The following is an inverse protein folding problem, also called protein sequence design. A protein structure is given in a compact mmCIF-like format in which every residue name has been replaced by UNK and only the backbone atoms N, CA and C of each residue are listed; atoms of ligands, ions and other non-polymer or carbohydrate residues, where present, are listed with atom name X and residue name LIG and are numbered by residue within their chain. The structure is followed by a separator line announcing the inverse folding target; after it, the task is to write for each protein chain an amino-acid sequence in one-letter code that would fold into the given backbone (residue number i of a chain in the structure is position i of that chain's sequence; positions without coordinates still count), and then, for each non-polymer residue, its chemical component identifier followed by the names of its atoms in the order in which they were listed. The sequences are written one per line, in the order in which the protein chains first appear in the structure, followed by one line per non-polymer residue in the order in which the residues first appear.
data_IF_260885521382
#
_entry.id   IF_260885521382
#
_cell.length_a   1.000
_cell.length_b   1.000
_cell.length_c   1.000
_cell.angle_alpha   90.00
_cell.angle_beta   90.00
_cell.angle_gamma   90.00
#
_symmetry.space_group_name_H-M   'P 1'
#
loop_
_entity.id
_entity.type
_entity.pdbx_description
1 polymer ?
#
# COMPACT_ATOMS: atom_id res chain seq x y z
N UNK A 1 19.76 3.09 -22.29
CA UNK A 1 19.97 2.18 -21.39
C UNK A 1 19.18 1.18 -21.33
N UNK A 2 19.75 -0.32 -21.08
CA UNK A 2 18.38 -1.20 -21.51
C UNK A 2 17.13 -1.08 -20.37
N UNK A 3 16.03 -1.81 -20.55
CA UNK A 3 14.55 -0.87 -19.99
C UNK A 3 14.54 -1.74 -18.48
N UNK A 4 15.49 -2.94 -18.21
CA UNK A 4 15.56 -3.04 -16.97
C UNK A 4 16.63 -1.69 -15.60
N UNK A 5 17.15 -1.21 -16.54
CA UNK A 5 18.40 0.06 -15.94
C UNK A 5 16.96 1.60 -15.88
N UNK A 6 16.31 1.34 -16.55
CA UNK A 6 15.61 2.39 -16.67
C UNK A 6 14.36 2.56 -15.77
N UNK A 7 14.03 0.86 -15.39
CA UNK A 7 12.98 1.23 -14.52
C UNK A 7 13.10 1.82 -13.24
N UNK A 8 14.49 0.79 -12.85
CA UNK A 8 15.47 0.84 -11.46
C UNK A 8 15.41 1.98 -11.53
N UNK A 9 16.68 2.96 -12.06
CA UNK A 9 16.12 4.68 -11.75
C UNK A 9 14.99 5.52 -11.66
N UNK A 10 13.97 4.91 -12.54
CA UNK A 10 12.57 5.24 -11.83
C UNK A 10 11.93 5.35 -10.90
N UNK A 11 11.87 3.67 -10.60
CA UNK A 11 11.54 3.27 -9.11
C UNK A 11 12.35 4.05 -8.12
N UNK A 12 13.50 4.02 -8.04
CA UNK A 12 14.01 5.03 -6.93
C UNK A 12 13.94 6.02 -6.89
N UNK A 13 13.80 7.07 -7.76
CA UNK A 13 13.68 8.41 -7.69
C UNK A 13 12.29 8.67 -7.38
N UNK A 14 11.73 7.82 -7.43
CA UNK A 14 9.72 7.73 -7.10
C UNK A 14 9.83 7.35 -5.38
N UNK A 15 10.48 6.60 -4.97
CA UNK A 15 10.67 6.04 -3.87
C UNK A 15 11.40 7.38 -3.46
N UNK A 16 12.63 7.92 -3.37
CA UNK A 16 12.96 9.23 -2.76
C UNK A 16 12.01 10.43 -2.98
N UNK A 17 10.88 10.74 -3.88
CA UNK A 17 9.89 11.79 -4.16
C UNK A 17 8.82 11.07 -2.93
N UNK A 18 8.52 10.19 -3.06
CA UNK A 18 7.39 9.71 -1.61
C UNK A 18 8.01 9.89 -0.51
N UNK A 19 9.20 9.59 -0.17
CA UNK A 19 9.56 9.85 0.98
C UNK A 19 10.37 11.10 1.62
N UNK A 20 10.34 12.41 0.37
CA UNK A 20 10.30 13.43 0.65
C UNK A 20 8.76 14.40 0.84
N UNK A 21 7.65 13.60 0.25
CA UNK A 21 6.88 14.17 0.40
C UNK A 21 5.92 13.56 1.58
N UNK A 22 6.80 12.97 2.70
CA UNK A 22 6.19 12.29 4.22
C UNK A 22 6.34 13.17 5.09
N UNK A 23 7.25 14.06 5.18
CA UNK A 23 7.90 15.14 5.93
C UNK A 23 6.60 16.10 6.14
N UNK A 24 6.51 16.59 7.24
CA UNK A 24 5.70 17.04 7.85
C UNK A 24 3.91 16.99 8.18
N UNK A 25 3.80 15.91 7.30
CA UNK A 25 2.25 15.42 7.29
C UNK A 25 1.98 14.68 9.19
N UNK A 26 0.68 14.98 9.75
CA UNK A 26 -0.30 14.82 10.91
C UNK A 26 -0.91 14.05 10.94
N UNK A 27 -1.57 12.98 9.79
CA UNK A 27 -2.09 12.00 9.91
C UNK A 27 -1.95 11.19 8.71
N UNK A 28 -2.12 9.56 9.03
CA UNK A 28 -2.27 8.63 8.39
C UNK A 28 -2.97 8.99 6.99
N UNK A 29 -4.19 9.18 7.12
CA UNK A 29 -4.60 9.64 5.81
C UNK A 29 -3.86 10.47 4.89
N UNK A 30 -3.02 11.28 5.09
CA UNK A 30 -2.21 12.45 4.32
C UNK A 30 -0.70 11.42 4.16
N UNK A 31 -0.65 10.79 4.73
CA UNK A 31 0.49 9.74 4.77
C UNK A 31 0.25 8.66 3.69
N UNK A 32 -0.64 8.28 3.66
CA UNK A 32 -1.26 7.42 2.71
C UNK A 32 -1.50 7.97 0.97
N UNK A 33 -1.94 9.17 1.36
CA UNK A 33 -2.69 9.83 -0.04
C UNK A 33 -1.55 10.21 -0.63
N UNK A 34 0.06 10.94 0.10
CA UNK A 34 1.12 11.68 -0.50
C UNK A 34 1.62 10.36 -1.27
N UNK A 35 2.11 9.52 -1.06
CA UNK A 35 2.65 8.31 -1.31
C UNK A 35 1.62 7.56 -2.33
N UNK A 36 0.60 7.42 -1.99
CA UNK A 36 -0.08 7.10 -3.49
C UNK A 36 -0.19 7.70 -4.67
N UNK A 37 -0.33 9.08 -4.13
CA UNK A 37 -0.20 10.53 -5.12
C UNK A 37 1.27 10.37 -6.06
N UNK A 38 2.14 9.86 -5.17
CA UNK A 38 3.42 10.47 -5.72
C UNK A 38 3.53 9.48 -6.87
N UNK A 39 3.16 8.08 -7.05
CA UNK A 39 3.00 6.32 -7.52
C UNK A 39 2.53 6.98 -8.73
N UNK A 40 0.76 7.25 -8.43
CA UNK A 40 0.02 7.64 -9.46
C UNK A 40 0.88 8.87 -10.66
N UNK A 41 1.55 9.12 -10.50
CA UNK A 41 2.30 10.85 -11.50
C UNK A 41 3.48 9.73 -12.30
N UNK A 42 3.95 7.98 -11.64
CA UNK A 42 4.34 7.02 -12.20
C UNK A 42 3.93 7.04 -13.75
N UNK A 43 2.65 6.31 -13.28
CA UNK A 43 1.84 5.73 -15.00
C UNK A 43 2.09 4.32 -14.74
N UNK A 44 3.52 3.75 -13.92
CA UNK A 44 3.83 2.55 -14.32
C UNK A 44 3.84 1.43 -13.52
N UNK A 45 3.90 2.59 -11.75
CA UNK A 45 4.05 1.67 -10.79
C UNK A 45 2.37 2.16 -9.89
N UNK A 46 2.16 1.16 -9.10
CA UNK A 46 0.68 1.21 -8.60
C UNK A 46 1.36 1.25 -7.02
N UNK A 47 0.93 1.73 -6.32
CA UNK A 47 0.60 1.64 -4.79
C UNK A 47 -0.57 1.88 -4.55
N UNK A 48 -0.86 0.57 -3.42
CA UNK A 48 -2.05 0.85 -2.23
C UNK A 48 -1.70 0.70 -0.80
N UNK A 49 -2.45 1.44 0.16
CA UNK A 49 -1.89 1.23 1.60
C UNK A 49 -3.58 0.86 2.23
N UNK A 50 -2.87 -0.14 2.92
CA UNK A 50 -4.21 -0.77 3.38
C UNK A 50 -3.84 -0.85 5.05
N UNK A 51 -5.11 -0.60 5.81
CA UNK A 51 -4.69 -0.06 7.57
C UNK A 51 -5.42 -1.22 8.31
N UNK A 52 -5.19 -2.00 9.26
CA UNK A 52 -6.16 -2.76 10.10
C UNK A 52 -7.05 -1.74 10.59
N UNK A 53 -8.40 -1.68 10.71
CA UNK A 53 -9.52 -1.32 11.43
C UNK A 53 -9.55 -1.61 12.78
N UNK A 54 -9.70 -0.88 13.75
CA UNK A 54 -9.49 -0.63 15.25
C UNK A 54 -10.56 -2.21 16.06
N UNK A 55 -9.77 -2.94 16.41
CA UNK A 55 -11.04 -4.20 16.89
C UNK A 55 -10.93 -5.63 16.55
N UNK A 56 -10.43 -5.45 14.90
CA UNK A 56 -11.92 -6.59 14.30
C UNK A 56 -10.63 -7.69 13.43
N UNK A 57 -9.31 -7.65 12.93
CA UNK A 57 -8.60 -8.05 12.68
C UNK A 57 -9.09 -7.92 11.20
N UNK A 58 -9.51 -7.30 10.86
CA UNK A 58 -10.22 -6.37 9.50
C UNK A 58 -8.72 -5.63 8.81
N UNK A 59 -8.51 -5.75 7.62
CA UNK A 59 -7.74 -4.62 6.36
C UNK A 59 -8.91 -3.92 5.73
N UNK A 60 -8.38 -2.49 5.74
CA UNK A 60 -9.31 -1.82 5.00
C UNK A 60 -8.21 -1.24 4.05
N UNK A 61 -8.90 -0.80 2.39
CA UNK A 61 -8.45 0.07 2.17
C UNK A 61 -8.34 2.05 2.28
N UNK A 62 -6.99 2.05 1.91
CA UNK A 62 -7.21 4.06 2.50
C UNK A 62 -6.52 4.50 1.93
N UNK A 63 -6.09 4.28 0.59
CA UNK A 63 -5.48 4.88 -0.13
C UNK A 63 -4.72 3.77 -1.37
N UNK A 64 -4.85 4.33 -2.78
CA UNK A 64 -4.40 3.80 -4.05
C UNK A 64 -3.91 4.81 -4.78
N UNK A 65 -3.02 4.38 -6.07
CA UNK A 65 -3.17 5.21 -6.94
C UNK A 65 -3.17 4.85 -7.95
N UNK A 66 -4.52 4.41 -8.38
CA UNK A 66 -5.30 4.05 -9.40
C UNK A 66 -5.82 5.21 -9.60
N UNK A 67 -5.83 5.58 -11.07
CA UNK A 67 -6.91 6.87 -10.97
C UNK A 67 -8.62 6.36 -11.02
N UNK A 68 -9.53 7.22 -11.22
CA UNK A 68 -10.67 6.67 -10.04
C UNK A 68 -11.09 6.01 -11.52
N UNK A 69 -11.19 6.36 -12.68
CA UNK A 69 -11.44 5.22 -13.80
C UNK A 69 -11.38 4.14 -13.95
N UNK A 70 -9.95 3.77 -13.28
CA UNK A 70 -9.67 2.44 -12.94
C UNK A 70 -10.35 2.19 -11.99
N UNK A 71 -10.27 2.71 -10.54
CA UNK A 71 -11.20 2.28 -9.97
C UNK A 71 -12.16 1.81 -10.02
N UNK A 72 -12.94 2.67 -10.46
CA UNK A 72 -14.78 1.99 -10.79
C UNK A 72 -14.75 1.38 -11.80
N UNK A 73 -14.17 0.95 -12.84
CA UNK A 73 -13.74 -0.41 -13.70
C UNK A 73 -13.78 -1.95 -13.11
N UNK A 74 -12.55 -1.31 -11.99
CA UNK A 74 -12.82 -2.35 -11.05
C UNK A 74 -13.62 -2.84 -10.31
N UNK A 75 -14.38 -2.05 -9.98
CA UNK A 75 -15.50 -2.25 -8.72
C UNK A 75 -16.79 -2.29 -9.25
N UNK A 76 -17.24 -1.81 -11.03
CA UNK A 76 -18.02 -2.71 -11.61
C UNK A 76 -17.83 -4.30 -11.95
N UNK A 77 -16.70 -4.50 -12.25
CA UNK A 77 -16.30 -6.02 -12.23
C UNK A 77 -16.27 -7.07 -11.43
N UNK A 78 -15.76 -6.47 -9.75
CA UNK A 78 -16.33 -7.09 -8.79
C UNK A 78 -17.42 -6.92 -8.32
N UNK A 79 -18.36 -5.95 -8.62
CA UNK A 79 -19.40 -5.94 -7.74
C UNK A 79 -19.29 -5.70 -6.10
N UNK A 80 -18.21 -4.87 -5.99
CA UNK A 80 -17.79 -4.22 -4.88
C UNK A 80 -17.39 -2.98 -4.64
N UNK A 81 -17.33 -1.99 -4.08
CA UNK A 81 -16.77 -0.55 -3.53
C UNK A 81 -15.11 -0.90 -2.74
N UNK A 82 -14.41 0.00 -3.32
CA UNK A 82 -13.20 -0.54 -2.64
C UNK A 82 -13.12 -0.02 -1.56
N UNK A 83 -13.39 1.21 -1.50
CA UNK A 83 -13.59 2.29 -0.04
C UNK A 83 -14.69 1.50 0.83
N UNK A 84 -15.49 0.47 0.26
CA UNK A 84 -15.78 -0.37 1.76
C UNK A 84 -15.62 -2.05 1.71
N UNK A 85 -14.62 -2.47 1.17
CA UNK A 85 -14.03 -3.65 1.34
C UNK A 85 -13.13 -3.65 2.38
N UNK A 86 -13.72 -5.17 2.96
CA UNK A 86 -13.14 -5.12 4.15
C UNK A 86 -12.47 -6.52 4.03
N UNK A 87 -11.21 -6.90 4.78
CA UNK A 87 -10.56 -7.99 4.55
C UNK A 87 -9.81 -8.55 5.38
N UNK A 88 -10.92 -9.70 5.89
CA UNK A 88 -10.42 -10.47 7.48
C UNK A 88 -9.21 -10.94 7.50
N UNK A 89 -8.38 -10.82 8.05
CA UNK A 89 -6.84 -11.74 7.90
C UNK A 89 -6.97 -13.19 7.98
N UNK A 90 -7.83 -13.57 8.92
CA UNK A 90 -8.18 -15.28 9.31
C UNK A 90 -8.47 -16.21 7.50
N UNK A 91 -9.18 -14.88 6.41
CA UNK A 91 -9.30 -15.96 5.52
C UNK A 91 -8.23 -15.24 4.19
N UNK A 92 -7.20 -14.59 4.57
CA UNK A 92 -6.24 -14.02 3.71
C UNK A 92 -4.63 -14.33 4.38
N UNK A 93 -4.16 -15.49 3.93
CA UNK A 93 -2.99 -16.36 4.60
C UNK A 93 -1.78 -15.32 4.05
N UNK A 94 -1.36 -14.54 2.83
CA UNK A 94 -0.66 -13.56 2.43
C UNK A 94 -0.74 -12.47 3.65
N UNK A 95 -1.92 -12.37 3.83
CA UNK A 95 -1.50 -10.88 4.31
C UNK A 95 -1.54 -10.82 5.94
N UNK A 96 -2.16 -12.24 6.36
CA UNK A 96 -1.74 -12.73 7.99
C UNK A 96 -0.17 -12.33 8.08
N UNK A 97 0.41 -12.90 7.42
CA UNK A 97 2.10 -13.33 7.59
C UNK A 97 2.63 -12.20 7.26
N UNK A 98 2.48 -10.96 6.43
CA UNK A 98 2.57 -9.39 6.75
C UNK A 98 2.09 -8.88 7.46
N UNK A 99 1.16 -9.19 8.47
CA UNK A 99 0.70 -8.35 9.89
C UNK A 99 0.86 -8.76 11.01
N UNK A 100 1.02 -10.29 11.19
CA UNK A 100 1.33 -10.89 12.14
C UNK A 100 2.74 -11.51 11.99
N UNK A 101 3.42 -11.62 11.12
CA UNK A 101 5.17 -12.21 11.18
C UNK A 101 5.67 -11.09 10.70
N UNK A 102 5.32 -10.03 9.94
CA UNK A 102 6.21 -8.64 9.94
C UNK A 102 6.90 -8.67 8.68
N UNK A 103 6.41 -9.83 7.50
CA UNK A 103 7.34 -10.34 6.78
C UNK A 103 7.16 -9.12 5.29
N UNK A 104 8.08 -9.07 4.70
CA UNK A 104 8.06 -8.15 3.61
C UNK A 104 7.74 -9.13 2.22
N UNK A 105 6.56 -9.44 1.23
CA UNK A 105 6.54 -10.52 0.68
C UNK A 105 6.41 -10.49 -0.63
N UNK A 106 6.99 -10.44 -2.04
CA UNK A 106 6.89 -10.50 -3.34
C UNK A 106 6.00 -11.54 -3.84
N UNK A 107 4.99 -11.34 -4.10
CA UNK A 107 4.24 -12.43 -4.29
C UNK A 107 2.96 -12.19 -6.06
N UNK A 108 2.60 -12.43 -6.95
CA UNK A 108 1.83 -12.71 -8.06
C UNK A 108 0.76 -11.52 -7.26
N UNK A 109 0.55 -10.65 -8.62
CA UNK A 109 -0.40 -9.62 -8.03
C UNK A 109 -1.94 -10.52 -8.31
N UNK A 110 -2.22 -11.42 -9.17
CA UNK A 110 -2.91 -12.66 -9.35
C UNK A 110 -3.56 -13.08 -7.72
N UNK A 111 -2.11 -13.60 -7.00
CA UNK A 111 -2.50 -14.32 -5.37
C UNK A 111 -2.64 -13.34 -4.66
N UNK A 112 -2.35 -12.13 -4.73
CA UNK A 112 -2.63 -10.33 -3.96
C UNK A 112 -3.65 -10.34 -3.90
N UNK A 113 -4.33 -10.26 -4.90
CA UNK A 113 -5.92 -9.65 -5.76
C UNK A 113 -6.83 -10.88 -4.90
N UNK A 114 -6.24 -12.30 -5.49
CA UNK A 114 -7.16 -13.74 -4.73
C UNK A 114 -7.28 -13.50 -3.43
N UNK A 115 -6.75 -12.76 -3.01
CA UNK A 115 -7.05 -12.86 -0.91
C UNK A 115 -8.80 -12.12 -0.81
N UNK A 116 -9.02 -11.29 -2.01
CA UNK A 116 -10.05 -10.42 -1.78
C UNK A 116 -11.06 -11.00 -3.05
N UNK A 117 -10.77 -11.97 -3.88
CA UNK A 117 -11.24 -11.40 -5.17
C UNK A 117 -11.72 -13.21 -5.07
N UNK A 118 -13.11 -13.68 -5.93
CA UNK A 118 -13.02 -15.37 -6.46
C UNK A 118 -11.95 -15.00 -7.42
N UNK A 119 -11.69 -16.11 -7.84
CA UNK A 119 -9.99 -16.24 -9.20
C UNK A 119 -10.78 -15.98 -10.64
N UNK A 120 -12.25 -16.30 -10.65
CA UNK A 120 -12.73 -15.10 -12.34
C UNK A 120 -12.75 -14.23 -12.19
N UNK A 121 -13.21 -13.35 -10.73
CA UNK A 121 -13.40 -12.21 -11.45
C UNK A 121 -11.84 -11.76 -10.81
N UNK A 122 -10.64 -12.25 -10.68
CA UNK A 122 -9.11 -11.75 -10.38
C UNK A 122 -8.78 -11.45 -12.06
N UNK A 123 -9.45 -12.81 -12.67
CA UNK A 123 -8.35 -12.81 -13.88
C UNK A 123 -9.50 -11.81 -15.07
N UNK A 124 -10.49 -11.84 -15.05
CA UNK A 124 -11.27 -10.31 -15.63
C UNK A 124 -10.68 -8.87 -15.45
N UNK A 125 -10.76 -8.78 -13.86
CA UNK A 125 -10.19 -7.54 -13.05
C UNK A 125 -8.56 -7.36 -13.84
N UNK A 126 -7.72 -8.19 -13.71
CA UNK A 126 -6.25 -8.03 -14.06
C UNK A 126 -5.92 -7.99 -15.51
N UNK A 127 -6.80 -8.51 -16.54
CA UNK A 127 -6.77 -7.91 -17.95
C UNK A 127 -7.34 -7.09 -18.68
N UNK A 128 -8.45 -6.65 -17.64
CA UNK A 128 -8.98 -5.46 -18.47
C UNK A 128 -8.17 -4.15 -17.76
N UNK A 129 -7.10 -4.05 -16.54
CA UNK A 129 -6.29 -3.07 -16.20
C UNK A 129 -5.10 -3.51 -16.76
N UNK A 130 -4.59 -4.47 -17.91
CA UNK A 130 -3.34 -5.15 -18.18
C UNK A 130 -2.48 -4.71 -17.62
N UNK A 131 -2.65 -5.90 -15.85
CA UNK A 131 -1.45 -6.25 -15.46
C UNK A 131 -1.59 -7.85 -15.05
N UNK A 132 -1.54 -8.86 -15.77
CA UNK A 132 -1.74 -10.23 -16.19
C UNK A 132 -0.32 -10.17 -15.98
N UNK A 133 0.29 -11.46 -15.26
CA UNK A 133 1.66 -11.74 -14.77
C UNK A 133 2.35 -10.45 -14.17
N UNK A 134 1.87 -9.40 -13.66
CA UNK A 134 2.68 -9.17 -12.70
C UNK A 134 2.68 -9.26 -11.04
N UNK A 135 3.75 -8.77 -10.89
CA UNK A 135 3.94 -8.76 -9.07
C UNK A 135 3.89 -7.86 -8.19
N UNK A 136 3.31 -8.00 -6.91
CA UNK A 136 3.31 -7.19 -5.99
C UNK A 136 4.45 -6.95 -5.13
N UNK A 137 5.16 -6.37 -4.01
CA UNK A 137 5.76 -6.32 -2.98
C UNK A 137 4.80 -5.85 -2.35
N UNK A 138 4.36 -6.70 -0.93
CA UNK A 138 3.55 -6.09 -0.03
C UNK A 138 4.30 -6.34 1.37
N UNK A 139 4.61 -5.09 2.09
CA UNK A 139 5.37 -4.28 3.45
C UNK A 139 5.04 -3.75 4.62
N UNK A 140 4.93 -4.28 5.79
CA UNK A 140 4.42 -4.41 6.98
C UNK A 140 4.26 -2.62 7.24
N UNK A 141 3.28 -1.64 7.85
CA UNK A 141 3.35 -0.73 8.05
C UNK A 141 3.28 -0.49 9.90
N UNK A 142 4.66 -0.08 9.97
CA UNK A 142 4.50 0.32 11.87
C UNK A 142 4.00 1.52 12.49
N UNK A 143 3.81 1.34 13.57
CA UNK A 143 3.13 2.38 14.29
C UNK A 143 3.00 1.87 16.03
N UNK A 144 4.23 2.66 16.63
CA UNK A 144 4.43 2.46 18.18
C UNK A 144 4.71 1.06 17.98
N UNK A 145 5.99 0.31 17.37
CA UNK A 145 6.00 -1.16 17.57
C UNK A 145 5.04 -1.95 17.15
N UNK A 146 3.89 -1.34 16.61
CA UNK A 146 2.78 -2.43 15.98
C UNK A 146 2.63 -2.42 14.73
N UNK A 147 2.56 -3.71 13.88
CA UNK A 147 1.90 -3.58 12.71
C UNK A 147 0.32 -2.78 12.59
N UNK A 148 0.15 -2.09 11.44
CA UNK A 148 -1.29 -0.91 11.63
C UNK A 148 -1.73 -1.41 10.27
N UNK A 149 -0.65 -2.08 9.29
CA UNK A 149 -1.20 -1.98 7.92
C UNK A 149 -0.26 -2.15 6.60
N UNK A 150 -0.21 -2.58 5.72
CA UNK A 150 0.46 -2.61 4.18
C UNK A 150 0.80 -1.51 3.53
N UNK A 151 1.88 -1.59 3.34
CA UNK A 151 1.83 -0.76 2.00
C UNK A 151 2.47 -2.47 0.89
N UNK A 152 1.43 -2.26 -0.14
CA UNK A 152 1.87 -3.08 -1.65
C UNK A 152 2.02 -1.70 -2.68
N UNK A 153 3.11 -2.32 -3.58
CA UNK A 153 3.62 -1.95 -4.55
C UNK A 153 3.86 -2.83 -5.47
N UNK A 154 3.16 -2.41 -7.12
CA UNK A 154 3.30 -3.37 -7.74
C UNK A 154 4.52 -3.07 -8.19
N UNK A 155 5.79 -4.41 -8.34
CA UNK A 155 6.86 -4.49 -8.93
C UNK A 155 7.59 -4.80 -10.01
N UNK A 156 8.16 -4.13 -10.56
CA UNK A 156 9.12 -4.08 -11.67
C UNK A 156 9.55 -5.35 -12.47
N UNK A 157 9.96 -5.87 -13.17
CA UNK A 157 10.77 -7.46 -13.75
C UNK A 157 11.66 -7.79 -13.05
N UNK A 158 12.56 -6.76 -12.34
CA UNK A 158 13.41 -7.21 -11.22
C UNK A 158 13.40 -6.81 -10.08
N UNK A 159 12.14 -7.71 -9.46
CA UNK A 159 11.24 -7.36 -8.41
C UNK A 159 12.08 -7.25 -6.78
N UNK A 160 12.94 -8.35 -7.22
CA UNK A 160 13.45 -9.19 -5.96
C UNK A 160 14.97 -7.57 -5.53
N UNK A 161 15.27 -7.23 -6.36
CA UNK A 161 16.58 -6.17 -6.30
C UNK A 161 15.64 -5.25 -5.53
N UNK A 162 14.03 -4.56 -5.99
CA UNK A 162 13.33 -3.55 -5.02
C UNK A 162 12.92 -3.73 -3.53
N UNK A 163 13.13 -5.09 -3.51
CA UNK A 163 12.73 -5.30 -1.76
C UNK A 163 13.02 -4.26 -0.94
N UNK A 164 14.08 -4.49 -0.68
CA UNK A 164 15.12 -3.50 -0.10
C UNK A 164 14.25 -1.96 0.17
N UNK A 165 14.15 -1.08 -1.33
CA UNK A 165 13.80 0.32 -1.52
C UNK A 165 12.22 0.31 -0.68
N UNK A 166 11.23 -0.39 -0.84
CA UNK A 166 10.20 -1.20 -0.78
C UNK A 166 9.99 -1.07 0.83
N UNK A 167 10.66 -1.86 1.61
CA UNK A 167 11.04 -2.39 3.12
C UNK A 167 11.61 -0.67 3.51
N UNK A 168 13.00 0.22 3.25
CA UNK A 168 12.68 1.35 2.95
C UNK A 168 11.74 2.74 3.38
N UNK A 169 10.69 2.44 2.13
CA UNK A 169 9.70 3.26 1.70
C UNK A 169 8.78 2.83 3.23
N UNK A 170 8.69 1.68 3.52
CA UNK A 170 8.08 1.28 4.47
C UNK A 170 8.35 1.70 6.08
N UNK A 171 9.22 1.81 6.12
CA UNK A 171 10.11 2.41 7.20
C UNK A 171 9.81 3.96 7.25
N UNK A 172 10.11 4.88 6.34
CA UNK A 172 9.69 5.62 6.39
C UNK A 172 8.86 6.19 6.60
N UNK A 173 7.42 5.81 5.88
CA UNK A 173 5.95 5.72 5.92
C UNK A 173 5.56 5.65 7.87
N UNK A 174 6.45 4.17 8.16
CA UNK A 174 6.34 4.06 9.48
C UNK A 174 6.32 4.76 10.84
N UNK A 175 7.53 6.14 10.04
CA UNK A 175 8.53 6.66 11.30
C UNK A 175 7.58 7.75 10.77
N UNK A 176 7.00 8.18 9.93
CA UNK A 176 5.70 9.39 9.44
C UNK A 176 4.75 9.02 10.71
N UNK A 177 4.29 8.18 10.21
CA UNK A 177 2.92 7.66 11.49
C UNK A 177 3.17 7.61 12.86
N UNK A 178 4.47 7.67 13.25
CA UNK A 178 4.51 7.41 14.84
C UNK A 178 4.87 8.92 14.94
N UNK A 179 5.02 9.74 14.25
CA UNK A 179 5.51 11.06 14.18
C UNK A 179 4.05 12.25 14.62
N UNK A 180 2.73 11.24 13.36
CA UNK A 180 1.57 12.11 13.64
C UNK A 180 0.90 11.44 14.38
N UNK A 181 1.38 10.26 15.14
CA UNK A 181 0.69 10.22 16.68
C UNK A 181 0.74 10.76 17.41
N UNK A 182 1.85 10.62 17.82
CA UNK A 182 2.54 11.95 18.79
C UNK A 182 2.23 13.07 19.06
N UNK A 183 1.75 13.54 17.84
CA UNK A 183 1.76 15.09 17.56
C UNK A 183 0.47 15.11 18.15
N UNK A 184 -0.69 14.33 17.89
CA UNK A 184 -2.28 14.49 18.05
C UNK A 184 -2.27 14.45 19.65
N UNK A 185 -1.35 13.58 19.94
CA UNK A 185 -1.39 13.32 21.52
C UNK A 185 -0.95 15.13 22.65
N UNK A 186 0.13 15.38 21.65
CA UNK A 186 0.45 16.41 22.57
C UNK A 186 -0.68 17.83 22.15
N UNK A 187 -0.98 17.57 20.83
CA UNK A 187 -2.34 18.53 21.28
C UNK A 187 -3.28 18.22 21.74
N UNK A 188 -4.16 17.16 22.16
CA UNK A 188 -5.15 16.32 23.15
C UNK A 188 -4.53 16.88 24.27
N UNK A 189 -3.18 16.81 25.00
CA UNK A 189 -2.35 17.19 26.06
C UNK A 189 -2.73 18.55 26.47
N UNK A 190 -2.25 19.67 25.23
CA UNK A 190 -2.64 20.88 25.84
C UNK A 190 -3.80 21.55 25.71
N UNK A 191 -4.83 20.79 24.84
CA UNK A 191 -6.30 21.10 25.18
C UNK A 191 -6.87 20.95 26.31
N UNK A 192 -6.24 19.90 27.09
CA UNK A 192 -6.95 19.69 28.44
C UNK A 192 -5.97 20.47 29.41
N UNK A 193 -5.44 21.39 29.37
CA UNK A 193 -5.14 22.12 30.33
C UNK A 193 -5.74 23.88 30.17
N UNK A 194 -6.27 24.23 28.94
CA UNK A 194 -7.11 25.25 28.76
C UNK A 194 -8.73 25.04 29.37
#
# INVERSE_FOLDING_TARGET
MDRSTEELLEVVQLVGRASTDLHGLTSAQEIAKAVTETFRSSRRFNAHVMMVDDGDETLRFVATSFVPTLVKLGEIIAGVSMSSFRVRLEKSPLLTRVIHEGETLLVSTTDALGQFLPSQIVLRVLKRLRYEGTHDILTPLHCRGRIVGILSVTAPDLAELFVPSMKNLAHLMSAALDYAVSQEERRRSDHRYQ
#
